data_IF_048022637052
#
_entry.id   IF_048022637052
#
_cell.length_a   1.000
_cell.length_b   1.000
_cell.length_c   1.000
_cell.angle_alpha   90.00
_cell.angle_beta   90.00
_cell.angle_gamma   90.00
#
_symmetry.space_group_name_H-M   'P 1'
#
loop_
_entity.id
_entity.type
_entity.pdbx_description
1 polymer ?
#
# COMPACT_ATOMS: atom_id res chain seq x y z
N UNK A 1 1.10 -1.64 7.26
CA UNK A 1 0.59 -2.87 7.86
C UNK A 1 0.21 -3.62 7.51
N UNK A 2 0.01 -5.21 8.28
CA UNK A 2 -0.18 -6.24 8.09
C UNK A 2 -0.71 -7.11 8.85
N UNK A 3 -1.82 -7.39 9.15
CA UNK A 3 -1.94 -8.37 10.23
C UNK A 3 -2.77 -9.70 9.80
N UNK A 4 -2.94 -10.96 10.38
CA UNK A 4 -3.57 -12.22 9.90
C UNK A 4 -3.90 -12.37 11.39
N UNK A 5 -4.96 -13.27 11.39
CA UNK A 5 -5.37 -14.39 12.36
C UNK A 5 -5.91 -15.41 11.91
N UNK A 6 -6.10 -17.01 12.94
CA UNK A 6 -6.80 -17.77 12.16
C UNK A 6 -7.95 -17.98 11.54
N UNK A 7 -8.14 -18.14 10.44
CA UNK A 7 -9.95 -18.27 9.99
C UNK A 7 -10.10 -19.72 9.30
N UNK A 8 -10.94 -20.27 9.17
CA UNK A 8 -11.25 -21.34 7.90
C UNK A 8 -11.15 -21.36 6.98
N UNK A 9 -11.93 -19.79 6.40
CA UNK A 9 -11.45 -19.49 4.83
C UNK A 9 -10.92 -18.34 4.63
N UNK A 10 -10.29 -18.36 3.30
CA UNK A 10 -9.60 -17.10 3.08
C UNK A 10 -10.54 -15.55 2.79
N UNK A 11 -10.29 -14.99 3.58
CA UNK A 11 -10.65 -13.50 3.90
C UNK A 11 -9.66 -12.25 3.62
N UNK A 12 -9.71 -11.85 2.60
CA UNK A 12 -8.51 -10.54 2.22
C UNK A 12 -9.54 -9.19 2.12
N UNK A 13 -8.77 -8.17 3.59
CA UNK A 13 -9.57 -7.17 3.75
C UNK A 13 -8.42 -6.07 3.02
N UNK A 14 -8.47 -5.42 2.90
CA UNK A 14 -7.70 -4.60 1.44
C UNK A 14 -7.80 -3.06 1.76
N UNK A 15 -7.07 -2.20 2.40
CA UNK A 15 -7.84 -0.59 3.26
C UNK A 15 -6.20 0.44 2.43
N UNK A 16 -6.63 0.65 1.34
CA UNK A 16 -5.36 1.90 0.17
C UNK A 16 -6.27 3.30 0.26
N UNK A 17 -5.00 4.12 0.15
CA UNK A 17 -5.68 5.41 0.04
C UNK A 17 -6.06 5.53 -1.49
N UNK A 18 -6.84 6.69 -1.86
CA UNK A 18 -7.89 6.86 -3.09
C UNK A 18 -6.31 6.95 -4.47
N UNK A 19 -5.30 7.51 -3.98
CA UNK A 19 -3.98 7.83 -5.29
C UNK A 19 -4.24 6.21 -5.54
N UNK A 20 -3.88 5.06 -4.64
CA UNK A 20 -3.23 3.84 -5.47
C UNK A 20 -4.24 2.86 -5.03
N UNK A 21 -5.95 3.31 -4.94
CA UNK A 21 -6.61 2.08 -5.07
C UNK A 21 -7.18 1.04 -6.27
N UNK A 22 -6.69 1.50 -7.83
CA UNK A 22 -6.35 0.90 -8.68
C UNK A 22 -5.40 -0.74 -8.49
N UNK A 23 -4.36 -0.07 -7.36
CA UNK A 23 -3.62 -1.61 -7.28
C UNK A 23 -4.36 -2.50 -6.28
N UNK A 24 -5.47 -2.58 -5.55
CA UNK A 24 -5.96 -3.33 -5.03
C UNK A 24 -6.48 -4.69 -5.24
N UNK A 25 -6.82 -5.19 -6.65
CA UNK A 25 -6.54 -6.17 -7.52
C UNK A 25 -5.69 -6.63 -7.62
N UNK A 26 -5.01 -6.35 -8.22
CA UNK A 26 -3.36 -6.74 -8.02
C UNK A 26 -2.99 -7.13 -7.03
N UNK A 27 -2.88 -6.44 -5.48
CA UNK A 27 -2.36 -7.03 -4.71
C UNK A 27 -3.39 -7.90 -4.13
N UNK A 28 -4.36 -8.22 -4.12
CA UNK A 28 -5.50 -9.04 -3.96
C UNK A 28 -4.81 -10.58 -4.36
N UNK A 29 -4.49 -10.42 -6.23
CA UNK A 29 -4.09 -11.67 -7.02
C UNK A 29 -3.06 -12.24 -6.22
N UNK A 30 -1.97 -11.39 -5.96
CA UNK A 30 -0.81 -11.60 -5.06
C UNK A 30 -0.84 -12.64 -3.92
N UNK A 31 -1.96 -12.22 -3.27
CA UNK A 31 -1.90 -12.58 -1.65
C UNK A 31 -2.80 -14.10 -1.75
N UNK A 32 -3.93 -13.88 -3.02
CA UNK A 32 -4.35 -15.26 -3.24
C UNK A 32 -3.55 -16.41 -3.60
N UNK A 33 -2.27 -16.08 -4.26
CA UNK A 33 -1.23 -17.32 -4.84
C UNK A 33 -0.55 -18.04 -3.30
N UNK A 34 -0.14 -16.91 -2.93
CA UNK A 34 0.09 -17.46 -1.28
C UNK A 34 0.00 -18.12 -0.02
N UNK A 35 -1.52 -17.71 0.13
CA UNK A 35 -2.57 -18.24 1.34
C UNK A 35 -3.70 -18.43 0.65
N UNK A 36 -4.05 -19.84 1.62
CA UNK A 36 -5.22 -20.67 0.75
C UNK A 36 -6.45 -20.08 2.19
N UNK A 37 -5.74 -19.74 3.37
CA UNK A 37 -6.55 -19.78 5.28
C UNK A 37 -6.48 -18.75 5.62
N UNK A 38 -7.43 -18.13 6.19
CA UNK A 38 -6.94 -17.37 7.47
C UNK A 38 -7.73 -16.12 7.06
N UNK A 39 -7.95 -14.91 7.64
CA UNK A 39 -8.55 -13.01 8.03
C UNK A 39 -6.58 -12.63 7.72
N UNK A 40 -6.67 -11.77 6.73
CA UNK A 40 -5.82 -11.32 6.44
C UNK A 40 -6.29 -9.70 6.26
N UNK A 41 -5.64 -8.62 7.10
CA UNK A 41 -5.77 -7.33 6.95
C UNK A 41 -4.52 -6.60 6.23
N UNK A 42 -4.52 -5.71 5.62
CA UNK A 42 -3.78 -4.76 4.92
C UNK A 42 -4.06 -3.31 4.78
N UNK A 43 -3.29 -2.25 5.43
CA UNK A 43 -3.85 -1.32 5.76
C UNK A 43 -1.95 -0.29 5.08
N UNK A 44 -2.62 -0.15 3.67
CA UNK A 44 -1.15 0.83 3.59
C UNK A 44 -1.50 2.50 3.53
N UNK A 45 -0.71 2.87 3.94
CA UNK A 45 -0.91 4.26 4.55
C UNK A 45 0.61 4.97 3.79
N UNK A 46 -0.17 5.95 2.37
CA UNK A 46 0.86 6.76 1.62
C UNK A 46 0.97 8.42 2.68
N UNK A 47 2.08 8.55 3.13
CA UNK A 47 2.60 9.63 3.55
C UNK A 47 3.50 10.29 2.59
N UNK A 48 2.71 11.40 1.94
CA UNK A 48 3.48 12.29 1.12
C UNK A 48 4.17 13.54 1.99
N UNK A 49 5.55 13.61 2.15
CA UNK A 49 6.47 14.30 2.32
C UNK A 49 6.64 15.69 1.13
N UNK A 50 5.84 16.61 1.25
CA UNK A 50 6.64 17.14 -0.14
C UNK A 50 8.00 17.36 -0.10
N UNK A 51 8.39 16.91 -1.02
CA UNK A 51 10.04 16.64 -1.29
C UNK A 51 10.74 18.27 -2.06
N UNK A 52 9.81 19.06 -2.11
CA UNK A 52 9.83 20.47 -2.97
C UNK A 52 10.41 20.15 -4.21
N UNK A 53 10.51 18.96 -4.55
CA UNK A 53 10.76 18.98 -5.67
C UNK A 53 9.59 18.92 -6.68
N UNK A 54 9.49 20.49 -7.32
CA UNK A 54 7.95 20.32 -8.16
C UNK A 54 8.95 20.73 -9.54
N UNK A 55 8.11 19.55 -10.02
CA UNK A 55 8.53 20.20 -11.99
C UNK A 55 8.08 21.19 -12.76
N UNK A 56 8.61 22.11 -13.20
CA UNK A 56 7.45 23.64 -13.82
C UNK A 56 7.35 22.34 -15.18
N UNK A 57 5.75 22.69 -15.08
CA UNK A 57 5.22 22.20 -16.37
C UNK A 57 4.80 23.75 -16.97
N UNK A 58 4.40 23.04 -18.40
CA UNK A 58 4.45 24.96 -19.05
C UNK A 58 3.18 23.93 -19.71
N UNK A 59 1.87 25.48 -19.62
CA UNK A 59 1.01 25.34 -19.92
C UNK A 59 1.12 26.51 -21.23
N UNK A 60 1.36 25.65 -22.79
CA UNK A 60 1.18 26.01 -23.62
C UNK A 60 0.47 26.86 -24.46
N UNK A 61 -0.67 25.84 -24.44
CA UNK A 61 -1.94 26.54 -25.22
C UNK A 61 -2.12 28.02 -24.17
N UNK A 62 -2.00 28.02 -22.97
CA UNK A 62 -2.57 29.13 -22.17
C UNK A 62 -1.38 30.08 -22.43
N UNK A 63 -0.10 29.67 -22.71
CA UNK A 63 0.88 30.45 -23.27
C UNK A 63 0.66 31.59 -24.35
N UNK A 64 0.39 30.76 -24.99
CA UNK A 64 -0.49 30.96 -26.76
C UNK A 64 -1.66 31.72 -26.66
N UNK A 65 -2.50 31.79 -25.98
CA UNK A 65 -3.46 32.42 -25.47
C UNK A 65 -3.03 34.10 -25.01
N UNK A 66 -2.10 34.00 -24.26
CA UNK A 66 -1.50 34.89 -23.85
C UNK A 66 -0.82 35.94 -24.97
N UNK A 67 -0.25 35.15 -25.87
CA UNK A 67 0.68 35.88 -26.81
C UNK A 67 -0.01 36.59 -27.56
N UNK A 68 -1.71 35.78 -28.49
CA UNK A 68 -2.47 36.14 -29.17
C UNK A 68 -3.00 37.86 -28.86
N UNK A 69 -3.83 37.10 -27.15
CA UNK A 69 -4.16 38.58 -26.78
C UNK A 69 -3.08 40.16 -26.75
N UNK A 70 -1.95 40.20 -26.37
CA UNK A 70 -0.90 40.82 -26.47
C UNK A 70 -0.61 41.42 -28.02
N UNK A 71 -0.44 40.39 -28.88
CA UNK A 71 -0.73 40.87 -30.75
C UNK A 71 -1.84 41.84 -30.76
N UNK A 72 -3.00 41.76 -30.31
CA UNK A 72 -4.44 42.68 -30.69
C UNK A 72 -4.34 43.44 -29.93
N UNK A 73 -4.02 43.67 -28.71
CA UNK A 73 -3.06 44.81 -27.81
C UNK A 73 -2.13 46.10 -28.64
N UNK A 74 -1.33 45.51 -29.22
CA UNK A 74 -0.70 45.95 -30.32
C UNK A 74 -1.22 46.68 -31.38
N UNK A 75 -2.29 45.38 -32.17
CA UNK A 75 -2.52 45.86 -33.45
C UNK A 75 -3.78 47.14 -33.17
N UNK A 76 -4.81 47.09 -32.07
CA UNK A 76 -5.12 48.12 -31.95
C UNK A 76 -5.01 49.22 -31.06
N UNK A 77 -4.41 48.92 -30.37
CA UNK A 77 -3.59 50.57 -29.64
C UNK A 77 -2.46 50.91 -29.94
N UNK A 78 -1.71 50.64 -30.75
CA UNK A 78 -0.98 51.19 -31.42
C UNK A 78 0.69 51.30 -30.75
N UNK A 79 0.14 50.45 -29.19
CA UNK A 79 1.56 49.94 -28.34
C UNK A 79 2.60 49.42 -29.11
N UNK A 80 3.88 49.81 -28.17
CA UNK A 80 4.64 48.90 -29.01
C UNK A 80 4.60 47.48 -28.35
N UNK A 81 4.91 46.43 -29.03
CA UNK A 81 4.98 44.60 -28.76
C UNK A 81 6.73 44.64 -28.06
N UNK A 82 6.70 44.50 -27.00
CA UNK A 82 7.74 43.73 -26.52
C UNK A 82 7.87 42.35 -25.69
N UNK A 83 7.22 41.56 -26.32
CA UNK A 83 6.52 40.32 -25.74
C UNK A 83 8.19 39.72 -25.71
N UNK A 84 8.49 38.78 -24.45
CA UNK A 84 9.61 37.97 -24.14
C UNK A 84 9.17 36.82 -23.91
N UNK A 85 10.09 35.61 -23.83
CA UNK A 85 9.27 34.39 -23.44
C UNK A 85 9.44 34.52 -21.79
N UNK A 86 10.18 35.31 -21.33
CA UNK A 86 10.34 35.48 -19.85
C UNK A 86 9.23 36.50 -19.14
N UNK A 87 8.29 37.43 -19.80
CA UNK A 87 7.39 37.62 -19.83
C UNK A 87 5.78 37.31 -20.03
N UNK A 88 6.20 35.89 -20.78
CA UNK A 88 4.55 35.04 -20.84
C UNK A 88 4.55 34.34 -20.27
N UNK A 89 6.17 33.64 -19.45
CA UNK A 89 6.47 33.04 -18.70
C UNK A 89 6.12 33.27 -17.31
N UNK A 90 5.59 35.30 -17.07
CA UNK A 90 5.40 35.45 -16.08
C UNK A 90 4.07 35.32 -15.51
N UNK A 91 3.14 35.52 -16.10
CA UNK A 91 1.64 35.26 -16.44
C UNK A 91 0.97 34.26 -16.12
N UNK A 92 0.00 34.16 -14.87
CA UNK A 92 -0.27 33.68 -13.88
C UNK A 92 -0.77 32.35 -14.97
N UNK A 93 -0.39 30.92 -14.04
CA UNK A 93 -0.53 29.72 -14.49
C UNK A 93 -0.06 29.17 -15.96
N UNK A 94 0.81 30.60 -16.70
CA UNK A 94 1.70 29.74 -17.64
C UNK A 94 3.01 28.76 -17.23
N UNK A 95 3.59 29.23 -16.34
CA UNK A 95 4.31 28.26 -15.85
C UNK A 95 4.09 27.85 -14.45
N UNK A 96 3.91 26.45 -14.32
CA UNK A 96 3.22 26.26 -12.84
C UNK A 96 4.02 24.74 -12.30
N UNK A 97 4.28 24.99 -10.80
CA UNK A 97 5.44 23.98 -10.52
C UNK A 97 4.35 23.10 -9.70
N UNK A 98 4.32 21.96 -10.38
CA UNK A 98 3.46 20.84 -9.80
C UNK A 98 4.69 19.88 -9.36
N UNK A 99 4.23 19.10 -8.08
CA UNK A 99 4.93 17.83 -7.66
C UNK A 99 4.52 16.16 -8.68
N UNK A 100 6.06 15.76 -9.23
CA UNK A 100 5.75 14.91 -9.69
C UNK A 100 5.02 13.71 -9.19
N UNK A 101 4.06 13.64 -10.14
CA UNK A 101 3.21 12.34 -9.46
C UNK A 101 3.48 11.15 -10.11
N UNK A 102 3.75 10.17 -8.98
CA UNK A 102 4.67 9.05 -9.96
C UNK A 102 3.35 7.90 -10.49
N UNK A 103 4.47 7.35 -10.94
CA UNK A 103 3.48 6.19 -12.03
C UNK A 103 2.52 5.11 -11.20
N UNK A 104 1.05 4.72 -11.11
CA UNK A 104 1.00 3.57 -10.66
C UNK A 104 2.12 2.27 -10.73
N UNK A 105 2.21 2.29 -12.01
CA UNK A 105 3.05 0.89 -11.89
C UNK A 105 4.79 1.55 -11.39
N UNK A 106 5.61 2.47 -11.35
CA UNK A 106 6.60 2.80 -10.38
C UNK A 106 6.22 2.68 -8.47
N UNK A 107 4.97 2.84 -8.46
CA UNK A 107 4.35 2.34 -6.85
C UNK A 107 4.14 1.05 -6.48
N UNK A 108 3.74 0.35 -7.72
CA UNK A 108 3.59 -1.01 -7.78
C UNK A 108 5.12 -1.78 -7.45
N UNK A 109 5.65 -1.66 -8.47
CA UNK A 109 7.10 -1.66 -8.15
C UNK A 109 8.17 -1.97 -6.44
N UNK A 110 7.65 -0.59 -5.92
CA UNK A 110 7.92 -0.32 -4.47
C UNK A 110 7.23 -1.46 -3.78
N UNK A 111 5.72 -1.63 -3.54
CA UNK A 111 4.99 -2.26 -2.63
C UNK A 111 4.99 -3.17 -3.00
N UNK A 112 4.84 -4.44 -4.35
CA UNK A 112 5.18 -5.52 -4.17
C UNK A 112 6.27 -5.98 -3.33
N UNK A 113 7.16 -5.91 -3.56
CA UNK A 113 8.47 -6.37 -2.88
C UNK A 113 8.44 -6.62 -1.06
N UNK A 114 7.59 -5.37 -0.71
CA UNK A 114 7.34 -5.13 0.78
C UNK A 114 5.76 -5.94 0.87
N UNK A 115 5.07 -6.39 -0.02
CA UNK A 115 4.16 -7.61 0.53
C UNK A 115 4.63 -8.93 0.26
N UNK A 116 5.54 -8.99 -0.57
CA UNK A 116 5.73 -10.25 -0.90
C UNK A 116 6.75 -10.44 0.44
N UNK A 117 7.60 -9.78 0.99
CA UNK A 117 8.30 -9.98 2.25
C UNK A 117 7.53 -10.17 3.82
N UNK A 118 6.37 -9.22 3.85
CA UNK A 118 5.23 -9.17 4.70
C UNK A 118 4.71 -10.95 5.10
N UNK A 119 4.19 -11.21 3.09
CA UNK A 119 3.73 -12.61 3.58
C UNK A 119 4.58 -13.76 3.87
N UNK A 120 6.01 -14.12 3.49
CA UNK A 120 7.11 -14.86 4.01
C UNK A 120 7.46 -14.36 5.72
N UNK A 121 7.17 -13.61 6.26
CA UNK A 121 7.40 -13.29 7.44
C UNK A 121 6.20 -13.70 8.38
N UNK A 122 4.69 -13.47 8.17
CA UNK A 122 3.47 -14.32 8.19
C UNK A 122 3.93 -16.15 8.25
N UNK A 123 4.12 -15.91 6.86
CA UNK A 123 4.20 -17.83 6.76
C UNK A 123 5.52 -18.49 8.06
N UNK A 124 6.00 -17.87 8.26
CA UNK A 124 7.06 -18.13 9.37
C UNK A 124 6.32 -18.06 10.52
N UNK A 125 6.42 -17.14 10.86
CA UNK A 125 4.71 -16.89 12.21
C UNK A 125 3.99 -17.78 12.37
N UNK A 126 3.27 -17.97 11.83
CA UNK A 126 2.52 -19.50 11.26
C UNK A 126 3.12 -20.91 12.15
N UNK A 127 3.98 -21.00 11.18
CA UNK A 127 4.70 -22.20 11.57
C UNK A 127 5.54 -22.58 13.01
N UNK A 128 5.87 -20.84 13.42
CA UNK A 128 6.63 -21.22 14.87
C UNK A 128 5.19 -21.66 15.68
N UNK A 129 3.99 -20.71 15.61
CA UNK A 129 2.90 -21.15 16.07
C UNK A 129 2.63 -22.16 16.21
N UNK A 130 2.15 -22.72 14.95
CA UNK A 130 2.53 -24.25 14.92
C UNK A 130 3.33 -25.22 15.81
N UNK A 131 4.12 -25.33 15.95
CA UNK A 131 5.08 -25.65 16.43
C UNK A 131 4.97 -25.50 17.91
N UNK A 132 4.90 -24.39 18.88
CA UNK A 132 4.68 -23.99 20.07
C UNK A 132 2.99 -25.14 20.26
N UNK A 133 2.33 -24.40 19.60
CA UNK A 133 0.88 -24.97 19.59
C UNK A 133 0.98 -27.09 20.10
N UNK A 134 1.64 -27.27 18.73
CA UNK A 134 2.32 -28.97 18.71
C UNK A 134 2.59 -29.22 20.19
N UNK A 135 3.82 -28.59 20.62
CA UNK A 135 4.38 -28.86 22.26
C UNK A 135 3.58 -28.61 23.21
N UNK A 136 2.55 -27.52 23.24
CA UNK A 136 1.66 -27.36 24.41
C UNK A 136 0.68 -28.61 24.35
N UNK A 137 0.12 -29.04 23.37
CA UNK A 137 -1.01 -30.23 22.68
C UNK A 137 -0.04 -31.42 23.59
N UNK A 138 1.13 -31.72 22.91
CA UNK A 138 2.01 -33.07 23.67
C UNK A 138 1.82 -33.03 24.96
N UNK A 139 2.25 -31.87 25.62
CA UNK A 139 2.13 -31.27 27.07
C UNK A 139 1.15 -31.94 28.01
N UNK A 140 0.14 -31.63 27.10
CA UNK A 140 -1.14 -32.07 27.85
C UNK A 140 -1.84 -33.58 27.60
N UNK A 141 -1.10 -34.14 26.76
CA UNK A 141 -1.46 -35.50 26.54
C UNK A 141 -0.81 -35.85 27.64
N UNK A 142 0.42 -35.80 27.63
CA UNK A 142 1.13 -36.54 28.56
C UNK A 142 0.53 -36.19 30.51
N UNK A 143 0.36 -35.20 30.31
CA UNK A 143 -0.51 -34.82 31.75
C UNK A 143 -1.70 -35.71 31.68
N UNK A 144 -2.58 -35.48 30.84
CA UNK A 144 -3.60 -36.93 30.59
C UNK A 144 -3.11 -38.09 30.96
N UNK A 145 -2.59 -38.55 30.26
CA UNK A 145 -2.10 -39.78 30.25
C UNK A 145 -1.39 -40.36 31.75
N UNK A 146 -1.09 -39.26 32.43
CA UNK A 146 -0.20 -39.32 33.86
C UNK A 146 -1.53 -39.00 35.02
N UNK A 147 -2.19 -38.42 34.76
CA UNK A 147 -3.75 -38.64 35.67
C UNK A 147 -4.46 -39.87 35.85
N UNK A 148 -4.23 -40.54 34.08
CA UNK A 148 -5.16 -41.77 34.10
C UNK A 148 -4.51 -42.88 34.74
N UNK A 149 -3.12 -43.02 34.51
CA UNK A 149 -2.01 -43.99 35.25
C UNK A 149 -2.53 -44.16 37.00
N UNK A 150 -2.54 -42.38 37.65
CA UNK A 150 -2.91 -42.45 38.86
C UNK A 150 -4.55 -42.75 39.32
N UNK A 151 -5.46 -42.66 38.53
CA UNK A 151 -6.99 -42.79 38.65
C UNK A 151 -6.90 -44.66 38.62
N UNK A 152 -5.83 -45.06 37.20
CA UNK A 152 -6.01 -46.53 37.15
C UNK A 152 -5.16 -47.53 38.32
N UNK A 153 -4.26 -46.97 39.23
CA UNK A 153 -3.97 -47.56 40.68
C UNK A 153 -4.71 -47.46 41.55
N UNK A 154 -5.68 -46.57 41.78
CA UNK A 154 -6.25 -45.91 42.88
C UNK A 154 -7.76 -46.90 42.53
N UNK A 155 -8.55 -47.71 41.28
CA UNK A 155 -9.27 -48.20 40.53
C UNK A 155 -8.98 -49.39 41.50
N UNK A 156 -8.35 -49.94 41.42
CA UNK A 156 -8.09 -51.50 42.32
C UNK A 156 -8.07 -51.58 43.63
N UNK A 157 -8.38 -50.65 44.53
CA UNK A 157 -8.40 -49.80 45.96
C UNK A 157 -9.69 -50.02 46.19
N UNK A 158 -10.79 -49.58 45.29
CA UNK A 158 -12.33 -48.85 45.62
C UNK A 158 -13.30 -50.38 45.53
N UNK A 159 -13.63 -50.23 46.57
CA UNK A 159 -14.37 -51.71 46.50
C UNK A 159 -16.00 -51.83 45.74
#
# INVERSE_FOLDING_TARGET
EMKSVNSRYLDINIRLPKSIISLEEEIRKLINTKLFRGKVDIFINQKSYSTGEGVAKLNLKLAESYYNCLKEIEENLGVKNDITATQIARFSDVITVVEEESSIEEIWQVIKPLIDSSLIMMDNMRLNEGEKLKEDILSKLNEIESLVYKIEEIADTVP
#
